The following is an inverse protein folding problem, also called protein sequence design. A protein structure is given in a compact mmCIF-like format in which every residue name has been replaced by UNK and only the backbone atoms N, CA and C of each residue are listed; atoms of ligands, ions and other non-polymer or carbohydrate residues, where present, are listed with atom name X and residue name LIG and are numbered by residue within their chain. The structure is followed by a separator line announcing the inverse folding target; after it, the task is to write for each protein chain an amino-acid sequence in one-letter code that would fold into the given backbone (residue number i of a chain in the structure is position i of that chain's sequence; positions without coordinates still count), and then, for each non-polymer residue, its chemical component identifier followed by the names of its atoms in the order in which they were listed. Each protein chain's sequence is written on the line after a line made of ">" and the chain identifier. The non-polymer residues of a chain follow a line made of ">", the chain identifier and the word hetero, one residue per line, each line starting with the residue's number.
data_IF_813630487282
#
_entry.id   IF_813630487282
#
_cell.length_a   1.000
_cell.length_b   1.000
_cell.length_c   1.000
_cell.angle_alpha   90.00
_cell.angle_beta   90.00
_cell.angle_gamma   90.00
#
_symmetry.space_group_name_H-M   'P 1'
#
loop_
_entity.id
_entity.type
_entity.pdbx_description
1 polymer ?
#
# COMPACT_ATOMS: atom_id res chain seq x y z
N UNK A 1 -19.69 16.72 -7.70
CA UNK A 1 -19.18 15.01 -7.57
C UNK A 1 -17.73 15.25 -7.27
N UNK A 2 -17.35 14.35 -6.61
CA UNK A 2 -16.23 14.32 -6.46
C UNK A 2 -15.90 12.91 -5.11
N UNK A 3 -14.33 12.14 -4.75
CA UNK A 3 -13.95 11.13 -4.02
C UNK A 3 -13.37 11.91 -2.98
N UNK A 4 -13.52 11.87 -1.44
CA UNK A 4 -12.76 12.20 -0.68
C UNK A 4 -12.19 11.37 0.28
N UNK A 5 -10.93 10.71 0.63
CA UNK A 5 -10.50 9.90 1.36
C UNK A 5 -9.76 10.72 2.68
N UNK A 6 -9.75 10.32 4.14
CA UNK A 6 -8.94 10.60 4.89
C UNK A 6 -7.39 10.17 5.00
N UNK A 7 -7.32 9.27 4.67
CA UNK A 7 -6.14 8.19 4.34
C UNK A 7 -6.14 7.67 3.14
N UNK A 8 -4.71 7.67 1.76
CA UNK A 8 -4.24 7.35 1.03
C UNK A 8 -3.14 6.00 0.92
N UNK A 9 -3.14 4.97 1.29
CA UNK A 9 -2.04 4.08 1.54
C UNK A 9 -1.50 3.30 0.27
N UNK A 10 -0.94 3.77 -0.12
CA UNK A 10 -0.26 3.07 -1.53
C UNK A 10 1.19 2.88 -1.45
N UNK A 11 1.59 1.97 -2.55
CA UNK A 11 3.20 1.60 -3.11
C UNK A 11 3.80 2.09 -3.88
N UNK A 12 4.57 3.33 -3.89
CA UNK A 12 4.74 4.51 -4.51
C UNK A 12 3.48 5.66 -4.93
N UNK A 13 3.30 6.00 -3.93
CA UNK A 13 2.24 7.05 -3.94
C UNK A 13 1.69 7.80 -4.89
N UNK A 14 2.93 8.94 -4.83
CA UNK A 14 2.98 9.99 -6.27
C UNK A 14 2.53 9.23 -7.35
N UNK A 15 2.78 8.12 -7.60
CA UNK A 15 2.33 7.61 -8.68
C UNK A 15 0.96 7.32 -8.77
N UNK A 16 0.14 6.36 -7.93
CA UNK A 16 -1.12 6.06 -8.16
C UNK A 16 -1.73 7.58 -7.43
N UNK A 17 -1.65 8.57 -6.94
CA UNK A 17 -2.69 9.36 -6.79
C UNK A 17 -2.64 10.24 -7.79
N UNK A 18 -1.50 10.08 -8.86
CA UNK A 18 -1.30 10.99 -10.11
C UNK A 18 -1.92 10.19 -10.98
N UNK A 19 -2.49 9.05 -10.50
CA UNK A 19 -2.85 8.64 -11.82
C UNK A 19 -4.76 8.59 -11.57
N UNK A 20 -4.95 8.84 -10.48
CA UNK A 20 -6.40 8.60 -9.80
C UNK A 20 -6.83 9.84 -10.33
N UNK A 21 -5.73 11.23 -9.86
CA UNK A 21 -6.33 12.36 -10.01
C UNK A 21 -6.44 12.66 -11.17
N UNK A 22 -5.78 11.91 -12.45
CA UNK A 22 -6.28 12.29 -13.96
C UNK A 22 -6.86 11.15 -14.48
N UNK A 23 -7.43 10.32 -13.90
CA UNK A 23 -8.37 9.44 -13.81
C UNK A 23 -10.15 10.55 -13.45
N UNK A 24 -9.97 10.77 -12.36
CA UNK A 24 -11.11 11.12 -11.88
C UNK A 24 -11.29 12.38 -12.52
N UNK A 25 -10.33 13.20 -12.83
CA UNK A 25 -10.59 14.57 -13.95
C UNK A 25 -11.33 14.49 -15.33
N UNK A 26 -10.60 12.71 -15.98
CA UNK A 26 -11.25 12.66 -17.53
C UNK A 26 -13.03 12.33 -17.32
N UNK A 27 -13.53 12.02 -16.11
CA UNK A 27 -14.61 11.55 -15.79
C UNK A 27 -15.68 13.00 -15.48
N UNK A 28 -14.92 14.64 -15.22
CA UNK A 28 -15.53 15.38 -14.80
C UNK A 28 -15.52 15.41 -13.23
N UNK A 29 -14.73 14.52 -12.19
CA UNK A 29 -14.68 14.27 -11.02
C UNK A 29 -13.21 14.72 -10.86
N UNK A 30 -13.75 15.32 -8.98
CA UNK A 30 -12.52 15.78 -8.14
C UNK A 30 -12.13 14.22 -7.73
N UNK A 31 -10.63 14.24 -7.11
CA UNK A 31 -10.27 12.97 -6.29
C UNK A 31 -9.50 13.83 -5.32
N UNK A 32 -9.83 13.74 -4.06
CA UNK A 32 -9.69 14.06 -2.87
C UNK A 32 -9.42 13.71 -1.80
N UNK A 33 -7.93 13.99 -0.94
CA UNK A 33 -7.12 13.15 0.18
C UNK A 33 -6.88 14.14 1.01
N UNK A 34 -6.70 13.82 2.41
CA UNK A 34 -6.36 14.61 3.61
C UNK A 34 -4.87 14.00 3.81
N UNK A 35 -4.10 12.75 3.59
CA UNK A 35 -3.00 12.15 4.03
C UNK A 35 -2.72 11.58 2.92
N UNK A 36 -1.57 11.21 2.77
CA UNK A 36 -1.40 10.25 2.20
C UNK A 36 -0.22 9.38 2.91
N UNK A 37 0.49 7.73 2.73
CA UNK A 37 0.78 7.19 3.06
C UNK A 37 2.06 6.26 2.04
N UNK A 38 2.81 6.34 1.97
CA UNK A 38 3.85 5.80 1.10
C UNK A 38 5.05 4.42 1.69
N UNK A 39 3.94 3.36 1.51
CA UNK A 39 4.78 2.06 2.17
C UNK A 39 6.35 1.90 1.86
N UNK A 40 6.52 2.05 -0.04
CA UNK A 40 8.15 2.15 -0.32
C UNK A 40 8.59 2.95 0.11
N UNK A 41 8.16 4.39 0.36
CA UNK A 41 9.36 5.10 0.71
C UNK A 41 9.76 5.04 2.18
N UNK A 42 8.53 4.79 3.12
CA UNK A 42 8.23 4.17 4.31
C UNK A 42 9.89 2.82 4.61
N UNK A 43 9.19 2.05 3.94
CA UNK A 43 9.98 1.11 3.95
C UNK A 43 11.83 1.04 3.06
N UNK A 44 11.74 1.93 2.52
CA UNK A 44 13.20 2.02 2.01
C UNK A 44 14.38 2.10 3.16
N UNK A 45 14.57 2.94 4.14
CA UNK A 45 15.46 2.67 5.09
C UNK A 45 15.57 1.83 6.26
N UNK A 46 13.98 0.86 6.24
CA UNK A 46 13.84 0.14 7.12
C UNK A 46 14.72 -1.20 6.53
N UNK A 47 14.08 -1.59 5.04
CA UNK A 47 14.95 -2.67 4.33
C UNK A 47 16.15 -2.74 4.09
N UNK A 48 16.69 -1.56 4.02
CA UNK A 48 18.30 -1.38 3.51
C UNK A 48 18.84 -2.11 2.49
N UNK A 49 17.94 -2.39 1.50
CA UNK A 49 18.34 -2.68 0.04
C UNK A 49 19.39 -2.22 -0.85
N UNK A 50 20.67 -3.23 -1.24
CA UNK A 50 21.50 -2.39 -2.16
C UNK A 50 20.90 -1.92 -3.26
N UNK A 51 21.30 -1.02 -3.43
CA UNK A 51 21.60 -0.43 -5.09
C UNK A 51 22.08 -1.22 -5.93
N UNK A 52 21.89 -0.83 -7.33
CA UNK A 52 22.75 -2.00 -8.33
C UNK A 52 24.13 -1.12 -8.54
N UNK A 53 23.78 -0.08 -8.42
CA UNK A 53 24.98 1.06 -8.41
C UNK A 53 24.97 2.41 -7.71
N UNK A 54 26.18 2.84 -7.13
CA UNK A 54 25.53 3.74 -6.89
C UNK A 54 25.40 3.53 -5.32
N UNK A 55 25.59 5.19 -4.30
CA UNK A 55 24.77 4.47 -2.91
C UNK A 55 23.59 5.15 -2.49
N UNK A 56 23.56 4.61 -0.81
CA UNK A 56 21.95 4.73 -0.74
C UNK A 56 21.54 3.05 -0.73
N UNK A 57 19.92 3.25 -0.44
CA UNK A 57 19.23 2.00 -0.92
C UNK A 57 18.06 1.78 -1.86
N UNK A 58 17.57 0.63 -2.78
CA UNK A 58 16.72 0.83 -3.53
C UNK A 58 15.50 1.24 -3.07
N UNK A 59 15.00 1.31 -3.77
CA UNK A 59 12.97 1.50 -3.41
C UNK A 59 12.54 -0.10 -3.29
N UNK A 60 12.13 -0.54 -2.54
CA UNK A 60 11.83 -2.10 -2.67
C UNK A 60 10.67 -2.39 -3.80
N UNK A 61 10.10 -3.55 -3.89
CA UNK A 61 9.27 -3.75 -4.46
C UNK A 61 7.97 -4.26 -3.46
N UNK A 62 6.88 -4.52 -3.84
CA UNK A 62 5.47 -4.70 -3.11
C UNK A 62 5.90 -5.99 -2.89
N UNK A 63 6.75 -7.04 -3.43
CA UNK A 63 6.38 -8.61 -3.62
C UNK A 63 8.25 -8.65 -2.08
N UNK A 64 9.17 -7.98 -2.42
CA UNK A 64 10.16 -7.81 -1.44
C UNK A 64 9.78 -7.25 -0.15
N UNK A 65 8.71 -6.22 -0.03
CA UNK A 65 7.92 -6.15 1.10
C UNK A 65 7.47 -6.87 1.87
N UNK A 66 6.78 -7.61 0.99
CA UNK A 66 5.67 -9.04 1.71
C UNK A 66 6.77 -9.81 2.27
N UNK A 67 7.71 -10.53 1.32
CA UNK A 67 8.78 -11.23 2.49
C UNK A 67 9.28 -10.50 3.63
N UNK A 68 9.71 -9.42 3.10
CA UNK A 68 10.17 -9.14 4.63
C UNK A 68 8.96 -9.04 5.69
N UNK A 69 8.10 -8.35 5.68
CA UNK A 69 7.10 -9.02 6.85
C UNK A 69 6.72 -10.56 6.87
N UNK A 70 6.89 -11.18 5.78
CA UNK A 70 6.37 -12.33 6.36
C UNK A 70 4.89 -12.86 5.56
N UNK A 71 4.77 -12.42 4.78
CA UNK A 71 3.80 -12.48 4.29
C UNK A 71 4.21 -12.72 3.09
N UNK A 72 2.96 -14.38 2.97
CA UNK A 72 3.60 -15.74 1.28
C UNK A 72 2.64 -15.09 0.75
N UNK A 73 3.03 -15.41 -0.82
CA UNK A 73 1.76 -15.52 -2.49
C UNK A 73 0.71 -16.23 -1.68
N UNK A 74 0.92 -17.55 -1.22
CA UNK A 74 -0.40 -18.00 -0.23
C UNK A 74 -1.47 -17.22 0.70
N UNK A 75 -0.25 -16.32 1.39
CA UNK A 75 -1.39 -15.90 2.35
C UNK A 75 -2.75 -14.24 1.58
N UNK A 76 -1.59 -13.87 0.53
CA UNK A 76 -2.66 -13.05 -0.02
C UNK A 76 -3.42 -13.70 -1.13
N UNK A 77 -3.28 -15.13 -1.89
CA UNK A 77 -4.45 -15.15 -2.65
C UNK A 77 -5.64 -15.95 -1.69
N UNK A 78 -5.13 -16.03 -0.79
CA UNK A 78 -6.04 -16.82 0.10
C UNK A 78 -7.11 -15.40 0.70
N UNK A 79 -6.86 -14.25 0.92
CA UNK A 79 -7.57 -13.10 1.93
C UNK A 79 -8.12 -12.51 0.32
N UNK A 80 -7.37 -12.50 -0.60
CA UNK A 80 -8.13 -12.21 -2.04
C UNK A 80 -9.60 -12.96 -2.88
N UNK A 81 -9.32 -13.93 -1.89
CA UNK A 81 -10.76 -14.55 -2.32
C UNK A 81 -11.98 -14.89 -1.17
N UNK A 82 -11.73 -15.07 -0.41
CA UNK A 82 -11.99 -14.36 1.26
C UNK A 82 -12.65 -12.67 0.81
N UNK A 83 -11.97 -11.85 0.36
CA UNK A 83 -12.98 -10.64 0.10
C UNK A 83 -13.68 -10.76 -1.37
N UNK A 84 -13.27 -11.28 -2.14
CA UNK A 84 -13.89 -10.97 -3.71
C UNK A 84 -14.65 -12.14 -3.82
N UNK A 85 -13.96 -13.13 -3.31
CA UNK A 85 -15.09 -14.71 -3.86
C UNK A 85 -14.55 -15.26 -5.03
N UNK A 86 -13.36 -14.84 -5.51
CA UNK A 86 -12.76 -15.28 -6.77
C UNK A 86 -11.10 -15.20 -6.77
N UNK A 87 -10.90 -16.31 -7.41
CA UNK A 87 -9.46 -16.47 -7.63
C UNK A 87 -8.47 -15.80 -8.95
N UNK A 88 -7.38 -14.94 -7.98
CA UNK A 88 -6.67 -13.78 -8.60
C UNK A 88 -5.34 -14.39 -8.63
N UNK A 89 -4.72 -14.52 -9.88
CA UNK A 89 -3.15 -14.58 -9.73
C UNK A 89 -2.87 -12.88 -9.80
N UNK A 90 -0.96 -12.70 -9.05
CA UNK A 90 -0.04 -11.71 -8.82
C UNK A 90 -0.43 -11.32 -10.15
N UNK A 91 -0.30 -10.16 -9.84
CA UNK A 91 -0.30 -8.68 -11.11
C UNK A 91 -1.87 -8.18 -11.11
N UNK A 92 -2.54 -9.27 -10.69
CA UNK A 92 -4.26 -8.65 -10.94
C UNK A 92 -4.32 -7.30 -9.86
N UNK A 93 -4.92 -6.53 -10.09
CA UNK A 93 -5.11 -5.26 -9.21
C UNK A 93 -5.58 -5.45 -7.70
N UNK A 94 -6.64 -6.50 -7.53
CA UNK A 94 -6.95 -6.92 -6.58
C UNK A 94 -6.03 -7.84 -5.88
N UNK A 95 -5.26 -8.56 -6.46
CA UNK A 95 -4.04 -9.12 -5.54
C UNK A 95 -3.12 -7.99 -4.76
N UNK A 96 -2.40 -7.44 -5.90
CA UNK A 96 -1.46 -6.29 -5.23
C UNK A 96 -2.58 -5.09 -3.91
N UNK A 97 -3.50 -5.10 -4.19
CA UNK A 97 -4.34 -4.36 -3.38
C UNK A 97 -4.63 -4.97 -1.94
N UNK A 98 -4.57 -6.29 -1.59
CA UNK A 98 -4.83 -6.99 -0.58
C UNK A 98 -3.03 -7.26 -0.51
N UNK A 99 -2.55 -7.53 -0.88
CA UNK A 99 -0.79 -7.20 -0.58
C UNK A 99 0.00 -6.51 0.47
N UNK A 100 -0.92 -5.12 -0.48
CA UNK A 100 -0.33 -3.50 0.17
C UNK A 100 -1.11 -3.96 1.82
N UNK A 101 -2.80 -4.08 1.60
CA UNK A 101 -3.19 -4.08 2.68
C UNK A 101 -2.52 -4.89 3.84
N UNK A 102 -2.10 -6.01 3.25
CA UNK A 102 -1.57 -7.02 4.38
C UNK A 102 -0.45 -6.33 5.05
N UNK A 103 0.83 -6.02 4.15
CA UNK A 103 1.43 -5.03 4.69
C UNK A 103 1.44 -4.06 5.42
N UNK A 104 0.49 -3.21 5.37
CA UNK A 104 0.34 -1.92 6.37
C UNK A 104 -0.22 -2.59 7.46
N UNK A 105 -1.11 -3.65 7.65
CA UNK A 105 -1.53 -4.82 8.86
C UNK A 105 -0.61 -5.05 9.77
N UNK A 106 0.53 -5.74 9.07
CA UNK A 106 1.93 -6.18 9.38
C UNK A 106 2.89 -5.44 10.20
N UNK A 107 3.19 -4.17 8.67
CA UNK A 107 3.67 -3.54 9.45
C UNK A 107 3.67 -2.62 10.17
N UNK A 108 2.15 -2.30 10.70
CA UNK A 108 1.43 -1.93 12.15
C UNK A 108 1.79 -2.34 13.17
N UNK A 109 1.76 -3.81 13.05
CA UNK A 109 2.29 -4.49 14.15
C UNK A 109 3.12 -4.62 14.98
N UNK A 110 4.40 -4.15 14.07
CA UNK A 110 5.97 -4.75 14.14
C UNK A 110 6.31 -3.58 14.13
N UNK A 111 5.90 -2.47 14.05
CA UNK A 111 6.37 -0.78 13.94
C UNK A 111 5.79 0.12 14.45
N UNK A 112 6.45 0.84 16.04
CA UNK A 112 5.36 1.52 16.66
C UNK A 112 5.26 2.77 15.59
N UNK A 113 5.94 3.36 14.54
CA UNK A 113 5.32 4.76 13.87
C UNK A 113 4.33 4.12 13.15
N UNK A 114 4.45 3.04 12.48
CA UNK A 114 3.31 2.93 11.53
C UNK A 114 2.04 2.37 12.67
N UNK A 115 2.17 1.86 13.72
CA UNK A 115 1.02 1.78 14.58
C UNK A 115 0.11 3.18 14.99
N UNK A 116 1.15 3.69 14.99
CA UNK A 116 0.50 5.13 15.32
C UNK A 116 -0.20 5.91 14.20
N UNK A 117 0.07 5.48 13.45
CA UNK A 117 -0.66 6.12 11.80
C UNK A 117 -1.81 5.25 11.52
N UNK A 118 -1.36 3.75 11.98
CA UNK A 118 -2.66 3.10 11.09
C UNK A 118 -3.28 3.52 12.98
N UNK A 119 -3.53 3.63 13.90
CA UNK A 119 -3.93 3.65 15.23
C UNK A 119 -5.39 4.61 14.69
N UNK A 120 -4.69 5.95 14.37
CA UNK A 120 -4.87 7.07 13.79
C UNK A 120 -6.70 7.40 13.46
N UNK A 121 -6.15 6.01 11.93
CA UNK A 121 -6.90 6.52 11.39
C UNK A 121 -8.11 5.15 11.18
N UNK A 122 -7.86 3.66 11.90
CA UNK A 122 -9.00 3.12 12.23
C UNK A 122 -9.36 2.72 13.52
N UNK A 123 -8.96 3.68 14.41
CA UNK A 123 -10.46 3.61 15.50
C UNK A 123 -11.07 5.00 15.28
N UNK A 124 -11.38 5.52 14.05
CA UNK A 124 -12.30 6.44 14.48
C UNK A 124 -13.40 6.14 14.11
N UNK A 125 -13.90 4.57 13.42
CA UNK A 125 -14.86 4.26 13.02
C UNK A 125 -15.59 3.37 14.59
N UNK A 126 -15.16 3.77 15.36
CA UNK A 126 -15.88 2.49 16.59
C UNK A 126 -16.28 4.02 17.67
#
# INVERSE_FOLDING_TARGET
>A
DFFFADLIVAHNAPFDIGFMINEYYRRDRRFRYKEDFDTMRFFTPIMKLPRKSGQGYKFPKLTELCEFLDIYPYDVTRKTMELFSSDVTRHDARYDTVALYLSFNEGAKKIESLQEIASKHLQKDE
#
